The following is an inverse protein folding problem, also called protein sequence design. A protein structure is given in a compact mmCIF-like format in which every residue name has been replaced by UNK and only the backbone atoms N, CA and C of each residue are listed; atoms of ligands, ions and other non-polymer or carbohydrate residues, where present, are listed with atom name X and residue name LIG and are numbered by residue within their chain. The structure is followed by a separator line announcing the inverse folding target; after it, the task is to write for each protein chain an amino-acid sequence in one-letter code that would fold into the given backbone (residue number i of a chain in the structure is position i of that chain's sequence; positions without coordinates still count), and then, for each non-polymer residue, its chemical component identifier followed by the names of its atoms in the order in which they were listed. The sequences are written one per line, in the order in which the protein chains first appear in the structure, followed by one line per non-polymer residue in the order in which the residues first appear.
data_IF_944341275260
#
_entry.id   IF_944341275260
#
_cell.length_a   1.000
_cell.length_b   1.000
_cell.length_c   1.000
_cell.angle_alpha   90.00
_cell.angle_beta   90.00
_cell.angle_gamma   90.00
#
_symmetry.space_group_name_H-M   'P 1'
#
loop_
_entity.id
_entity.type
_entity.pdbx_description
1 polymer ?
#
# COMPACT_ATOMS: atom_id res chain seq x y z
N UNK A 1 20.07 -23.31 1.61
CA UNK A 1 19.17 -23.02 2.01
C UNK A 1 18.99 -21.29 1.74
N UNK A 2 17.52 -20.76 2.05
CA UNK A 2 17.28 -19.45 2.16
C UNK A 2 16.69 -19.08 3.21
N UNK A 3 17.18 -18.10 3.82
CA UNK A 3 16.57 -16.93 5.26
C UNK A 3 15.68 -16.00 4.76
N UNK A 4 14.29 -16.26 5.37
CA UNK A 4 13.58 -15.05 5.04
C UNK A 4 14.05 -14.60 6.48
N UNK A 5 12.76 -13.19 7.20
CA UNK A 5 13.08 -12.21 7.89
C UNK A 5 11.83 -12.93 9.10
N UNK A 6 12.59 -12.62 10.06
CA UNK A 6 11.48 -13.28 11.37
C UNK A 6 10.21 -13.22 11.34
N UNK A 7 9.58 -12.12 10.53
CA UNK A 7 8.17 -11.73 10.94
C UNK A 7 7.63 -12.60 9.31
N UNK A 8 8.23 -12.92 8.83
CA UNK A 8 7.80 -13.51 7.36
C UNK A 8 6.50 -14.92 7.56
N UNK A 9 6.57 -15.85 8.62
CA UNK A 9 6.19 -17.15 8.45
C UNK A 9 5.17 -16.17 9.48
N UNK A 10 5.35 -15.66 10.57
CA UNK A 10 4.51 -15.53 11.55
C UNK A 10 3.21 -14.68 11.21
N UNK A 11 3.70 -13.99 9.90
CA UNK A 11 2.53 -12.80 9.15
C UNK A 11 1.71 -13.32 7.81
N UNK A 12 2.17 -14.49 7.48
CA UNK A 12 1.67 -15.09 6.01
C UNK A 12 1.73 -16.61 6.18
N UNK A 13 -0.04 -16.58 5.83
CA UNK A 13 0.09 -18.03 5.28
C UNK A 13 -0.14 -18.51 3.89
N UNK A 14 -0.22 -19.91 3.38
CA UNK A 14 -0.19 -20.37 1.89
C UNK A 14 0.75 -19.70 1.18
N UNK A 15 1.89 -20.42 1.23
CA UNK A 15 3.01 -19.68 0.36
C UNK A 15 3.25 -20.53 -0.90
N UNK A 16 3.53 -19.26 -1.88
CA UNK A 16 3.76 -19.21 -3.16
C UNK A 16 5.05 -19.31 -3.76
N UNK A 17 5.71 -20.05 -4.68
CA UNK A 17 7.12 -19.97 -4.33
C UNK A 17 7.85 -19.58 -6.23
N UNK A 18 8.08 -18.67 -6.38
CA UNK A 18 8.77 -18.52 -7.76
C UNK A 18 9.91 -19.07 -7.92
N UNK A 19 10.42 -19.53 -8.83
CA UNK A 19 11.93 -19.51 -8.76
C UNK A 19 12.51 -19.75 -10.30
N UNK A 20 13.30 -18.93 -10.46
CA UNK A 20 13.74 -18.63 -12.17
C UNK A 20 15.51 -18.87 -12.24
N UNK A 21 15.65 -19.93 -13.07
CA UNK A 21 17.15 -19.70 -12.96
C UNK A 21 17.73 -18.89 -14.13
N UNK A 22 19.02 -18.60 -13.70
CA UNK A 22 19.67 -17.44 -14.81
C UNK A 22 20.94 -18.05 -14.93
N UNK A 23 20.93 -17.53 -16.55
CA UNK A 23 22.28 -18.04 -17.24
C UNK A 23 22.30 -19.25 -17.84
N UNK A 24 21.91 -20.57 -17.48
CA UNK A 24 21.38 -21.76 -18.13
C UNK A 24 19.92 -22.26 -18.02
N UNK A 25 19.40 -23.00 -18.67
CA UNK A 25 18.25 -23.67 -18.20
C UNK A 25 18.70 -24.89 -17.27
N UNK A 26 17.77 -25.03 -15.90
CA UNK A 26 17.79 -25.93 -14.93
C UNK A 26 16.91 -26.90 -14.56
N UNK A 27 17.11 -28.13 -15.57
CA UNK A 27 15.61 -28.79 -15.55
C UNK A 27 15.61 -29.47 -13.74
N UNK A 28 14.79 -29.93 -13.24
CA UNK A 28 14.45 -30.22 -12.18
C UNK A 28 14.96 -29.31 -11.23
N UNK A 29 14.84 -28.23 -11.40
CA UNK A 29 14.89 -27.13 -10.02
C UNK A 29 13.23 -27.17 -9.60
N UNK A 30 13.64 -27.23 -8.52
CA UNK A 30 12.48 -27.34 -7.17
C UNK A 30 12.59 -26.65 -5.78
N UNK A 31 11.57 -26.50 -5.17
CA UNK A 31 11.78 -25.93 -3.89
C UNK A 31 11.46 -27.71 -2.78
N UNK A 32 12.50 -27.41 -2.40
CA UNK A 32 12.96 -29.38 -1.47
C UNK A 32 12.53 -29.38 0.27
N UNK A 33 11.87 -27.83 0.24
CA UNK A 33 11.31 -27.98 1.73
C UNK A 33 10.60 -26.66 1.24
N UNK A 34 9.59 -26.40 1.54
CA UNK A 34 8.80 -25.48 1.82
C UNK A 34 8.83 -24.51 2.88
N UNK A 35 8.61 -23.13 3.17
CA UNK A 35 8.65 -22.15 5.07
C UNK A 35 8.80 -23.00 5.45
N UNK A 36 9.77 -23.09 7.02
CA UNK A 36 9.56 -24.20 7.59
C UNK A 36 10.34 -23.25 8.72
N UNK A 37 10.36 -22.83 10.08
CA UNK A 37 11.34 -21.88 10.45
C UNK A 37 11.93 -20.57 9.94
N UNK A 38 11.14 -19.59 9.74
CA UNK A 38 11.55 -19.09 8.38
C UNK A 38 12.43 -19.06 7.16
N UNK A 39 12.83 -20.17 7.05
CA UNK A 39 13.67 -20.38 5.97
C UNK A 39 12.93 -21.41 4.98
N UNK A 40 13.50 -21.77 4.04
CA UNK A 40 12.95 -22.55 2.34
C UNK A 40 14.24 -23.21 1.92
N UNK A 41 14.16 -24.11 1.08
CA UNK A 41 15.11 -24.93 0.59
C UNK A 41 14.76 -24.99 -1.02
N UNK A 42 15.60 -24.63 -1.58
CA UNK A 42 15.69 -24.73 -3.07
C UNK A 42 16.90 -26.18 -3.63
N UNK A 43 16.57 -26.88 -4.52
CA UNK A 43 16.86 -28.14 -5.14
C UNK A 43 16.95 -28.38 -6.40
N UNK A 44 17.91 -28.97 -6.73
CA UNK A 44 18.05 -29.77 -8.20
C UNK A 44 18.90 -28.11 -9.46
N UNK A 45 18.67 -28.41 -10.15
CA UNK A 45 19.36 -28.01 -11.83
C UNK A 45 21.13 -28.39 -11.37
N UNK A 46 21.90 -27.54 -12.02
CA UNK A 46 23.42 -28.00 -11.94
C UNK A 46 24.41 -27.04 -10.98
N UNK A 47 25.52 -27.76 -10.68
CA UNK A 47 25.96 -27.04 -9.57
C UNK A 47 26.48 -25.60 -9.81
N UNK A 48 26.66 -24.99 -9.26
CA UNK A 48 27.21 -23.64 -8.90
C UNK A 48 26.08 -22.04 -9.97
N UNK A 49 24.69 -23.18 -10.13
CA UNK A 49 23.62 -22.18 -11.23
C UNK A 49 23.11 -21.42 -10.18
N UNK A 50 22.98 -20.20 -10.96
CA UNK A 50 22.73 -18.68 -10.03
C UNK A 50 20.74 -18.70 -10.09
N UNK A 51 19.91 -18.61 -9.30
CA UNK A 51 18.48 -18.74 -8.81
C UNK A 51 18.06 -17.86 -8.03
N UNK A 52 16.93 -16.87 -9.04
CA UNK A 52 16.08 -15.82 -8.53
C UNK A 52 15.14 -16.50 -7.98
N UNK A 53 15.10 -15.97 -6.80
CA UNK A 53 13.72 -16.45 -6.24
C UNK A 53 13.09 -15.36 -5.62
N UNK A 54 11.27 -15.48 -5.91
CA UNK A 54 10.42 -14.65 -5.55
C UNK A 54 9.59 -15.46 -4.29
N UNK A 55 9.37 -15.67 -2.81
CA UNK A 55 8.14 -16.18 -1.87
C UNK A 55 7.43 -15.33 -1.81
N UNK A 56 6.04 -15.88 -1.80
CA UNK A 56 4.49 -14.55 -1.44
C UNK A 56 4.02 -15.33 -0.31
N UNK A 57 2.51 -14.81 0.00
CA UNK A 57 1.43 -15.24 0.90
C UNK A 57 0.74 -14.65 0.89
N UNK A 58 -0.58 -15.28 1.71
CA UNK A 58 -1.45 -14.39 2.13
C UNK A 58 -1.27 -13.83 3.56
N UNK A 59 -1.10 -12.80 3.83
CA UNK A 59 -1.34 -11.90 4.73
C UNK A 59 -2.28 -12.31 6.15
N UNK A 60 -1.95 -12.97 7.20
CA UNK A 60 -2.45 -13.45 8.09
C UNK A 60 -3.03 -12.69 9.41
N UNK A 61 -2.44 -11.52 9.76
CA UNK A 61 -2.29 -10.98 11.45
C UNK A 61 -3.99 -10.72 11.65
N UNK A 62 -3.63 -10.48 12.73
CA UNK A 62 -4.82 -10.10 13.46
C UNK A 62 -6.10 -8.85 12.60
N UNK A 63 -5.52 -7.94 11.83
CA UNK A 63 -6.01 -6.76 11.68
C UNK A 63 -6.23 -6.98 9.90
N UNK A 64 -5.42 -7.65 9.49
CA UNK A 64 -5.81 -8.73 7.83
C UNK A 64 -6.76 -9.38 8.26
N UNK A 65 -7.10 -10.02 8.84
CA UNK A 65 -7.97 -10.95 9.23
C UNK A 65 -9.45 -10.31 9.65
N UNK A 66 -9.39 -9.48 10.75
CA UNK A 66 -10.70 -8.75 11.01
C UNK A 66 -11.29 -7.92 9.57
N UNK A 67 -10.06 -7.48 8.87
CA UNK A 67 -10.65 -6.10 7.19
C UNK A 67 -9.98 -6.85 6.32
N UNK A 68 -10.32 -7.71 5.94
CA UNK A 68 -9.83 -8.44 4.42
C UNK A 68 -10.01 -7.22 3.32
N UNK A 69 -9.22 -7.15 2.65
CA UNK A 69 -8.62 -6.81 1.71
C UNK A 69 -9.97 -7.17 0.63
N UNK A 70 -11.31 -6.57 0.02
CA UNK A 70 -11.96 -7.04 -1.02
C UNK A 70 -11.43 -6.48 -1.94
N UNK A 71 -11.10 -7.53 -2.89
CA UNK A 71 -10.24 -7.80 -4.46
C UNK A 71 -10.95 -6.95 -5.20
N UNK A 72 -12.76 -6.47 -5.49
CA UNK A 72 -13.49 -5.82 -6.53
C UNK A 72 -14.46 -5.36 -5.03
N UNK A 73 -14.82 -3.93 -4.93
CA UNK A 73 -15.84 -3.43 -4.26
C UNK A 73 -16.75 -2.42 -5.66
N UNK A 74 -17.90 -2.39 -5.04
CA UNK A 74 -18.99 -1.92 -5.90
C UNK A 74 -19.16 -0.73 -5.44
N UNK A 75 -19.11 0.32 -6.43
CA UNK A 75 -19.29 1.66 -5.81
C UNK A 75 -20.24 1.83 -5.17
N UNK A 76 -20.44 2.28 -3.81
CA UNK A 76 -21.39 2.81 -3.98
C UNK A 76 -22.43 3.95 -4.54
N UNK A 77 -23.41 4.07 -4.90
CA UNK A 77 -24.62 4.15 -5.67
C UNK A 77 -24.33 5.50 -5.57
N UNK A 78 -24.18 6.46 -4.66
CA UNK A 78 -24.43 8.04 -4.63
C UNK A 78 -22.65 8.52 -5.09
N UNK A 79 -22.06 7.68 -5.28
CA UNK A 79 -20.67 7.96 -6.13
C UNK A 79 -20.83 7.31 -7.66
N UNK A 80 -21.16 6.54 -7.74
CA UNK A 80 -21.68 6.20 -9.16
C UNK A 80 -21.95 7.27 -10.30
N UNK A 81 -20.60 7.49 -11.26
CA UNK A 81 -20.40 8.39 -11.78
C UNK A 81 -19.71 9.79 -11.76
N UNK A 82 -19.59 9.28 -10.27
CA UNK A 82 -18.51 10.64 -9.98
C UNK A 82 -17.05 10.14 -10.32
N UNK A 83 -16.11 10.94 -9.97
CA UNK A 83 -14.71 11.10 -9.97
C UNK A 83 -13.86 11.56 -8.85
N UNK A 84 -12.60 10.16 -8.66
CA UNK A 84 -11.71 11.07 -7.99
C UNK A 84 -10.65 12.23 -8.49
N UNK A 85 -10.36 12.24 -9.93
CA UNK A 85 -9.68 13.34 -10.15
C UNK A 85 -10.49 13.61 -11.47
N UNK A 86 -11.22 14.18 -12.17
CA UNK A 86 -11.91 14.73 -12.94
C UNK A 86 -11.32 14.92 -14.20
N UNK A 87 -10.48 15.75 -13.83
CA UNK A 87 -9.40 16.87 -14.40
C UNK A 87 -8.61 16.03 -14.89
N UNK A 88 -8.76 14.86 -14.94
CA UNK A 88 -7.31 13.50 -15.54
C UNK A 88 -8.18 13.24 -16.86
N UNK A 89 -9.60 13.75 -16.77
CA UNK A 89 -10.71 12.49 -17.79
C UNK A 89 -11.00 14.49 -18.78
N UNK A 90 -10.88 15.64 -18.60
CA UNK A 90 -11.17 17.15 -18.94
C UNK A 90 -12.46 16.95 -18.47
N UNK A 91 -13.10 16.46 -17.66
CA UNK A 91 -13.95 17.02 -16.63
C UNK A 91 -14.31 18.11 -15.89
N UNK A 92 -15.19 18.48 -15.94
CA UNK A 92 -15.32 19.98 -14.75
C UNK A 92 -15.66 19.26 -13.42
N UNK A 93 -15.10 20.38 -12.60
CA UNK A 93 -14.97 19.71 -11.44
C UNK A 93 -16.07 19.07 -10.17
N UNK A 94 -17.45 19.38 -10.64
CA UNK A 94 -18.66 18.91 -10.34
C UNK A 94 -18.90 17.95 -10.51
N UNK A 95 -18.45 16.98 -11.05
CA UNK A 95 -18.01 15.36 -11.35
C UNK A 95 -17.45 14.95 -10.49
N UNK A 96 -16.35 15.78 -9.21
CA UNK A 96 -15.73 15.29 -8.45
C UNK A 96 -16.51 14.78 -7.23
N UNK A 97 -16.01 13.81 -6.84
CA UNK A 97 -16.38 12.96 -5.60
C UNK A 97 -16.74 13.60 -4.21
N UNK A 98 -16.02 14.75 -4.00
CA UNK A 98 -16.20 15.36 -2.93
C UNK A 98 -16.42 17.04 -3.46
N UNK A 99 -16.59 17.59 -4.45
CA UNK A 99 -17.21 18.95 -5.19
C UNK A 99 -17.98 19.62 -4.06
N UNK A 100 -19.12 18.88 -3.82
CA UNK A 100 -19.92 19.44 -2.65
C UNK A 100 -19.05 19.99 -1.38
N UNK A 101 -18.33 19.13 -0.52
CA UNK A 101 -17.95 19.02 0.26
C UNK A 101 -16.30 20.41 0.31
N UNK A 102 -16.10 20.02 -0.87
CA UNK A 102 -14.82 21.25 -1.20
C UNK A 102 -16.26 23.09 -1.23
N UNK A 103 -16.73 23.39 -2.24
CA UNK A 103 -17.52 24.26 -2.42
C UNK A 103 -18.17 24.82 -0.86
N UNK A 104 -18.39 23.73 0.01
CA UNK A 104 -18.91 24.51 1.54
C UNK A 104 -17.83 24.66 2.38
N UNK A 105 -16.75 23.54 2.66
CA UNK A 105 -14.99 24.52 2.93
C UNK A 105 -14.87 25.96 2.25
N UNK A 106 -15.05 26.12 1.00
CA UNK A 106 -14.78 26.95 0.32
C UNK A 106 -15.55 28.44 0.95
N UNK A 107 -16.96 28.41 0.81
CA UNK A 107 -17.90 28.91 1.39
C UNK A 107 -17.34 29.28 2.91
N UNK A 108 -17.24 28.52 3.84
CA UNK A 108 -17.13 28.79 4.69
C UNK A 108 -15.99 29.27 4.85
N UNK A 109 -14.21 29.33 4.54
CA UNK A 109 -13.44 30.14 4.53
C UNK A 109 -13.44 31.32 4.06
N UNK A 110 -14.65 31.52 2.89
CA UNK A 110 -14.86 33.08 2.62
C UNK A 110 -15.66 33.61 3.60
N UNK A 111 -16.45 33.12 4.60
CA UNK A 111 -16.84 33.81 5.71
C UNK A 111 -16.48 34.12 6.91
N UNK A 112 -15.63 33.45 7.50
CA UNK A 112 -14.52 33.73 8.22
C UNK A 112 -13.88 35.21 8.12
N UNK A 113 -14.15 36.15 8.80
CA UNK A 113 -13.33 36.84 9.36
C UNK A 113 -12.03 37.17 9.39
N UNK A 114 -10.99 38.01 8.17
CA UNK A 114 -9.55 37.72 9.25
C UNK A 114 -9.26 38.47 10.40
N UNK A 115 -8.49 37.52 11.22
CA UNK A 115 -8.22 37.48 12.21
C UNK A 115 -7.16 38.29 12.27
N UNK A 116 -7.39 39.99 13.07
CA UNK A 116 -6.18 40.68 12.71
C UNK A 116 -5.99 40.32 13.88
N UNK A 117 -4.40 39.86 14.39
CA UNK A 117 -4.20 39.67 15.58
C UNK A 117 -3.22 41.19 15.72
N UNK A 118 -3.84 42.06 16.45
CA UNK A 118 -3.26 42.98 17.07
C UNK A 118 -1.89 42.48 17.68
N UNK A 119 -0.75 42.88 17.19
CA UNK A 119 0.55 42.95 17.72
C UNK A 119 0.65 43.78 18.97
N UNK A 120 0.27 43.82 19.72
CA UNK A 120 0.86 44.67 20.80
C UNK A 120 2.00 44.28 20.98
N UNK A 121 2.90 46.00 20.94
CA UNK A 121 4.13 45.85 20.91
C UNK A 121 4.63 46.29 22.66
N UNK A 122 4.87 45.56 23.29
CA UNK A 122 4.98 45.82 24.55
C UNK A 122 6.36 46.32 24.82
N UNK A 123 6.26 47.97 24.78
CA UNK A 123 8.15 48.51 25.09
C UNK A 123 7.95 48.44 26.14
N UNK A 124 9.35 47.56 26.54
CA UNK A 124 9.57 47.64 27.95
C UNK A 124 10.72 48.96 28.04
N UNK A 125 10.29 49.62 29.02
CA UNK A 125 10.92 50.98 29.32
C UNK A 125 12.40 50.79 30.29
N UNK A 126 13.34 51.10 29.93
CA UNK A 126 14.18 51.55 31.00
C UNK A 126 13.77 51.67 32.19
N UNK A 127 15.19 51.23 33.13
CA UNK A 127 15.68 51.95 34.35
C UNK A 127 16.47 50.77 35.29
#
# INVERSE_FOLDING_TARGET
MVELPEWFEAANRDFTYHLTPIGAPAPGLYVAQEVQDNAFLIAGGPAGLKVSWQVTGIRQDPFALLKPVAVKVDKPALEVGLYRHPEAYGLPKEYGLHYDEYEQARANAASAEPTTAVIESDTAGER
#
